data_IF_268785138131
#
_entry.id   IF_268785138131
#
_cell.length_a   1.000
_cell.length_b   1.000
_cell.length_c   1.000
_cell.angle_alpha   90.00
_cell.angle_beta   90.00
_cell.angle_gamma   90.00
#
_symmetry.space_group_name_H-M   'P 1'
#
loop_
_entity.id
_entity.type
_entity.pdbx_description
1 polymer ?
#
# COMPACT_ATOMS: atom_id res chain seq x y z
N UNK A 1 1.81 -25.51 -24.37
CA UNK A 1 0.14 -25.64 -24.49
C UNK A 1 -0.30 -25.54 -22.92
N UNK A 2 -0.38 -24.67 -22.43
CA UNK A 2 -1.91 -23.27 -22.77
C UNK A 2 -1.23 -22.67 -21.07
N UNK A 3 -0.28 -21.82 -21.66
CA UNK A 3 -0.07 -20.70 -20.56
C UNK A 3 -0.52 -19.27 -21.21
N UNK A 4 -1.99 -19.44 -21.41
CA UNK A 4 -2.88 -18.41 -21.90
C UNK A 4 -2.34 -17.40 -20.85
N UNK A 5 -2.35 -16.22 -20.53
CA UNK A 5 -1.82 -14.72 -19.98
C UNK A 5 -3.15 -14.74 -19.52
N UNK A 6 -3.52 -14.96 -18.39
CA UNK A 6 -4.61 -13.95 -17.47
C UNK A 6 -4.02 -13.07 -16.96
N UNK A 7 -3.79 -11.92 -18.04
CA UNK A 7 -3.72 -10.37 -17.66
C UNK A 7 -4.98 -9.93 -16.15
N UNK A 8 -4.68 -9.29 -15.64
CA UNK A 8 -5.96 -9.21 -14.47
C UNK A 8 -6.33 -7.43 -15.46
N UNK A 9 -7.66 -7.68 -16.20
CA UNK A 9 -8.59 -7.08 -16.33
C UNK A 9 -8.38 -5.57 -15.63
N UNK A 10 -8.53 -5.38 -14.47
CA UNK A 10 -8.51 -4.53 -13.45
C UNK A 10 -7.36 -4.00 -13.24
N UNK A 11 -6.27 -4.24 -13.94
CA UNK A 11 -4.57 -3.70 -13.47
C UNK A 11 -4.32 -2.24 -13.80
N UNK A 12 -5.27 -1.48 -14.80
CA UNK A 12 -5.19 -0.73 -15.12
C UNK A 12 -6.16 0.37 -13.94
N UNK A 13 -7.06 -0.26 -13.71
CA UNK A 13 -8.53 0.63 -13.41
C UNK A 13 -7.63 0.65 -11.75
N UNK A 14 -7.09 -0.36 -11.22
CA UNK A 14 -6.10 -0.48 -9.81
C UNK A 14 -5.27 0.13 -9.70
N UNK A 15 -4.78 0.40 -10.92
CA UNK A 15 -3.12 1.42 -10.56
C UNK A 15 -3.94 2.80 -10.57
N UNK A 16 -4.41 3.50 -11.82
CA UNK A 16 -5.33 4.73 -11.18
C UNK A 16 -5.61 5.35 -9.97
N UNK A 17 -6.61 4.28 -9.79
CA UNK A 17 -7.46 4.24 -8.25
C UNK A 17 -6.48 4.39 -7.27
N UNK A 18 -5.01 3.51 -7.04
CA UNK A 18 -4.34 3.70 -5.83
C UNK A 18 -3.18 4.83 -6.08
N UNK A 19 -2.92 5.47 -7.18
CA UNK A 19 -1.93 7.08 -7.73
C UNK A 19 -3.02 7.75 -6.96
N UNK A 20 -4.02 7.64 -7.77
CA UNK A 20 -5.27 8.63 -7.12
C UNK A 20 -5.05 9.05 -5.63
N UNK A 21 -5.45 7.91 -4.80
CA UNK A 21 -5.48 7.71 -3.80
C UNK A 21 -4.37 8.11 -2.98
N UNK A 22 -3.07 7.83 -3.39
CA UNK A 22 -1.70 8.14 -2.70
C UNK A 22 -1.32 9.78 -2.92
N UNK A 23 -1.77 9.55 -3.96
CA UNK A 23 -1.01 11.63 -4.48
C UNK A 23 -2.56 12.41 -3.55
N UNK A 24 -3.70 12.22 -3.15
CA UNK A 24 -4.66 12.78 -2.41
C UNK A 24 -4.09 12.71 -1.03
N UNK A 25 -3.71 11.37 -0.54
CA UNK A 25 -3.34 11.44 1.02
C UNK A 25 -1.76 12.04 1.22
N UNK A 26 -1.15 11.92 0.19
CA UNK A 26 0.47 12.53 0.37
C UNK A 26 0.42 14.27 0.32
N UNK A 27 -0.72 14.89 -0.51
CA UNK A 27 -0.85 16.04 -0.43
C UNK A 27 -1.39 16.82 0.86
N UNK A 28 -2.19 16.05 1.53
CA UNK A 28 -2.92 16.40 2.63
C UNK A 28 -2.63 15.95 4.07
N UNK A 29 -1.31 14.94 4.51
CA UNK A 29 -0.66 14.48 5.33
C UNK A 29 0.79 13.99 4.77
N UNK A 30 1.25 13.94 6.28
CA UNK A 30 3.07 13.17 6.06
C UNK A 30 2.38 12.21 6.84
N UNK A 31 3.57 11.05 6.48
CA UNK A 31 3.54 9.83 7.34
C UNK A 31 4.75 9.80 7.96
N UNK A 32 4.92 9.53 9.03
CA UNK A 32 6.01 9.41 10.21
C UNK A 32 5.78 7.99 10.86
N UNK A 33 7.28 7.09 11.26
CA UNK A 33 7.46 6.29 12.11
C UNK A 33 7.18 5.87 13.15
N UNK A 34 6.12 5.52 13.67
CA UNK A 34 5.83 5.94 15.42
C UNK A 34 6.76 4.35 16.14
N UNK A 35 5.78 4.22 17.89
CA UNK A 35 6.97 3.18 18.02
C UNK A 35 6.52 1.77 17.78
N UNK A 36 5.18 1.80 17.04
CA UNK A 36 4.74 0.52 16.84
C UNK A 36 5.21 -0.06 15.10
N UNK A 37 5.88 1.34 14.50
CA UNK A 37 6.40 0.87 12.87
C UNK A 37 7.17 -0.21 13.20
N UNK A 38 7.03 -1.54 12.16
CA UNK A 38 8.21 -2.35 11.90
C UNK A 38 9.14 -2.01 10.92
N UNK A 39 10.50 -2.15 11.14
CA UNK A 39 11.40 -2.04 10.19
C UNK A 39 12.60 -2.83 10.32
N UNK A 40 12.47 -3.85 9.18
CA UNK A 40 11.82 -3.85 8.04
C UNK A 40 10.57 -4.93 8.47
N UNK A 41 9.49 -4.05 7.22
CA UNK A 41 8.12 -5.13 7.55
C UNK A 41 8.40 -6.83 7.37
N UNK A 42 7.68 -7.42 8.41
CA UNK A 42 7.36 -9.24 7.78
C UNK A 42 6.26 -9.25 7.27
N UNK A 43 6.36 -10.02 6.29
CA UNK A 43 5.10 -10.63 5.69
C UNK A 43 3.82 -12.11 6.26
N UNK A 44 3.10 -11.88 6.06
CA UNK A 44 2.46 -12.94 6.23
C UNK A 44 2.54 -13.91 5.72
N UNK A 45 2.14 -15.58 5.81
CA UNK A 45 1.82 -16.18 4.73
C UNK A 45 0.13 -16.46 4.50
N UNK A 46 -0.13 -15.99 3.48
CA UNK A 46 -1.35 -15.61 3.16
C UNK A 46 -1.54 -15.75 1.51
N UNK A 47 -2.23 -16.03 0.81
CA UNK A 47 -3.37 -16.26 -0.09
C UNK A 47 -2.88 -14.68 -0.80
N UNK A 48 -2.83 -13.41 -0.05
CA UNK A 48 -2.62 -12.31 -0.65
C UNK A 48 -1.77 -11.78 0.31
N UNK A 49 -0.52 -11.01 -0.40
CA UNK A 49 0.17 -10.54 0.54
C UNK A 49 0.01 -9.26 1.68
N UNK A 50 0.46 -9.51 2.71
CA UNK A 50 0.00 -8.68 4.15
C UNK A 50 1.38 -8.84 4.80
N UNK A 51 1.24 -7.43 5.49
CA UNK A 51 2.19 -7.33 7.03
C UNK A 51 1.51 -8.52 8.09
N UNK A 52 2.14 -9.34 8.74
CA UNK A 52 1.77 -10.23 9.73
C UNK A 52 0.96 -9.50 10.58
N UNK A 53 2.09 -8.11 11.37
CA UNK A 53 1.41 -7.41 12.26
C UNK A 53 0.80 -6.22 12.34
N UNK A 54 0.46 -5.87 10.53
CA UNK A 54 -0.16 -5.17 10.44
C UNK A 54 0.61 -3.56 9.94
N UNK A 55 0.29 -2.85 9.85
CA UNK A 55 1.35 -1.70 9.66
C UNK A 55 0.44 0.03 9.97
N UNK A 56 1.36 0.14 11.13
CA UNK A 56 1.49 0.81 11.69
C UNK A 56 1.99 2.55 11.41
N UNK A 57 1.93 3.62 10.93
CA UNK A 57 2.12 5.26 10.83
C UNK A 57 1.78 6.32 11.60
N UNK A 58 2.25 6.92 12.28
CA UNK A 58 1.89 8.58 12.56
C UNK A 58 1.45 9.36 11.28
N UNK A 59 0.25 9.89 11.37
CA UNK A 59 -0.45 10.81 10.47
C UNK A 59 -0.23 12.34 10.97
N UNK A 60 0.68 12.89 10.25
CA UNK A 60 0.63 14.44 10.63
C UNK A 60 0.37 15.03 9.39
N UNK A 61 -0.70 16.08 9.55
CA UNK A 61 -0.76 17.58 9.08
C UNK A 61 0.00 18.06 8.03
N UNK A 62 -0.31 17.91 6.65
CA UNK A 62 1.14 18.95 6.02
C UNK A 62 0.53 19.53 6.13
N UNK A 63 2.01 21.02 6.60
CA UNK A 63 2.30 21.76 6.50
C UNK A 63 2.40 22.13 4.79
N UNK A 64 1.60 23.25 4.63
CA UNK A 64 2.50 23.89 3.08
C UNK A 64 3.58 24.79 3.38
#
# INVERSE_FOLDING_TARGET
LYNIFSNCIGMRFALVEAKLGIVRALRLVEFERCEKTEVPIQLGNVTILNSKNGIFLRVVRRSQ
#
